data_IF_681541516203
#
_entry.id   IF_681541516203
#
_cell.length_a   1.000
_cell.length_b   1.000
_cell.length_c   1.000
_cell.angle_alpha   90.00
_cell.angle_beta   90.00
_cell.angle_gamma   90.00
#
_symmetry.space_group_name_H-M   'P 1'
#
loop_
_entity.id
_entity.type
_entity.pdbx_description
1 polymer ?
#
# COMPACT_ATOMS: atom_id res chain seq x y z
N UNK A 1 25.53 -9.91 -1.24
CA UNK A 1 24.46 -10.35 -2.26
C UNK A 1 25.03 -10.32 -3.06
N UNK A 2 24.43 -11.07 -3.83
CA UNK A 2 24.98 -11.51 -5.22
C UNK A 2 24.17 -10.09 -6.71
N UNK A 3 24.42 -10.01 -7.39
CA UNK A 3 23.77 -8.97 -8.17
C UNK A 3 22.44 -9.46 -8.70
N UNK A 4 22.26 -10.78 -8.88
CA UNK A 4 21.11 -11.58 -9.23
C UNK A 4 20.31 -11.59 -8.40
N UNK A 5 20.99 -11.98 -7.12
CA UNK A 5 20.15 -11.74 -5.87
C UNK A 5 19.15 -10.53 -5.63
N UNK A 6 19.76 -9.48 -5.28
CA UNK A 6 19.56 -8.31 -6.04
C UNK A 6 18.23 -8.19 -6.91
N UNK A 7 18.35 -8.39 -7.85
CA UNK A 7 17.56 -8.34 -9.04
C UNK A 7 16.13 -8.87 -8.90
N UNK A 8 16.30 -10.19 -8.35
CA UNK A 8 15.06 -11.25 -7.77
C UNK A 8 14.65 -10.27 -6.62
N UNK A 9 15.16 -9.78 -5.96
CA UNK A 9 14.44 -9.28 -4.87
C UNK A 9 13.50 -8.14 -5.50
N UNK A 10 13.87 -7.56 -5.88
CA UNK A 10 13.16 -6.23 -6.75
C UNK A 10 12.35 -6.84 -7.18
N UNK A 11 12.50 -7.77 -8.56
CA UNK A 11 11.45 -8.14 -9.33
C UNK A 11 10.42 -8.91 -8.23
N UNK A 12 10.67 -9.38 -7.46
CA UNK A 12 9.78 -9.70 -6.12
C UNK A 12 9.00 -8.94 -5.05
N UNK A 13 9.97 -7.94 -4.93
CA UNK A 13 8.75 -6.64 -4.85
C UNK A 13 7.57 -6.23 -5.10
N UNK A 14 7.78 -5.93 -6.46
CA UNK A 14 6.91 -5.72 -7.68
C UNK A 14 6.10 -6.77 -8.02
N UNK A 15 6.06 -7.65 -7.78
CA UNK A 15 5.48 -9.04 -7.88
C UNK A 15 3.87 -8.59 -6.91
N UNK A 16 5.02 -8.99 -5.83
CA UNK A 16 4.66 -8.78 -4.17
C UNK A 16 3.24 -7.39 -4.60
N UNK A 17 3.53 -6.41 -5.14
CA UNK A 17 2.65 -5.18 -4.58
C UNK A 17 1.79 -4.90 -6.19
N UNK A 18 1.55 -6.03 -6.80
CA UNK A 18 0.98 -6.21 -8.42
C UNK A 18 0.13 -7.06 -7.39
N UNK A 19 -0.02 -8.49 -6.67
CA UNK A 19 -0.94 -8.97 -5.84
C UNK A 19 -1.41 -8.74 -4.65
N UNK A 20 -0.65 -7.86 -4.30
CA UNK A 20 -1.67 -6.79 -3.06
C UNK A 20 -2.68 -6.20 -4.14
N UNK A 21 -2.56 -5.37 -5.22
CA UNK A 21 -3.18 -4.55 -6.23
C UNK A 21 -4.79 -5.60 -6.27
N UNK A 22 -4.32 -6.79 -7.02
CA UNK A 22 -5.25 -7.79 -7.42
C UNK A 22 -6.05 -8.04 -5.99
N UNK A 23 -5.51 -8.56 -4.69
CA UNK A 23 -6.35 -8.89 -3.45
C UNK A 23 -7.58 -7.12 -3.64
N UNK A 24 -6.84 -6.14 -3.54
CA UNK A 24 -7.57 -5.25 -3.43
C UNK A 24 -8.80 -4.79 -4.37
N UNK A 25 -8.67 -5.56 -5.95
CA UNK A 25 -9.66 -5.20 -6.64
C UNK A 25 -10.61 -6.50 -6.26
N UNK A 26 -10.21 -7.85 -6.00
CA UNK A 26 -10.70 -8.56 -5.94
C UNK A 26 -11.75 -8.83 -4.64
N UNK A 27 -11.23 -7.75 -3.45
CA UNK A 27 -12.03 -7.51 -2.85
C UNK A 27 -13.75 -6.29 -2.79
N UNK A 28 -13.19 -5.60 -4.14
CA UNK A 28 -13.98 -4.85 -4.49
C UNK A 28 -15.12 -5.30 -5.35
N UNK A 29 -15.06 -6.71 -5.51
CA UNK A 29 -15.90 -8.03 -6.63
C UNK A 29 -16.38 -8.74 -5.64
N UNK A 30 -16.34 -9.11 -4.59
CA UNK A 30 -16.35 -10.71 -4.30
C UNK A 30 -16.33 -10.36 -2.93
N UNK A 31 -15.74 -9.50 -2.32
CA UNK A 31 -15.85 -9.88 -0.36
C UNK A 31 -15.12 -8.49 -0.02
N UNK A 32 -15.08 -8.00 0.92
CA UNK A 32 -14.49 -6.73 1.29
C UNK A 32 -13.41 -6.79 2.31
N UNK A 33 -13.09 -8.63 3.08
CA UNK A 33 -12.32 -8.99 3.62
C UNK A 33 -11.15 -9.32 2.84
N UNK A 34 -10.92 -9.57 1.75
CA UNK A 34 -10.37 -10.08 0.46
C UNK A 34 -9.51 -8.89 0.25
N UNK A 35 -10.27 -7.78 0.45
CA UNK A 35 -9.16 -6.61 0.29
C UNK A 35 -8.73 -5.68 1.64
N UNK A 36 -9.11 -6.06 2.59
CA UNK A 36 -9.03 -5.50 3.98
C UNK A 36 -7.97 -6.33 4.75
N UNK A 37 -8.31 -7.69 4.86
CA UNK A 37 -7.51 -8.61 5.33
C UNK A 37 -6.69 -9.28 4.45
N UNK A 38 -7.21 -10.22 3.50
CA UNK A 38 -5.93 -10.84 2.65
C UNK A 38 -4.70 -9.88 1.94
N UNK A 39 -5.09 -8.80 1.50
CA UNK A 39 -4.24 -8.00 0.92
C UNK A 39 -2.93 -7.71 2.21
N UNK A 40 -3.18 -7.06 3.37
CA UNK A 40 -2.25 -6.88 4.37
C UNK A 40 -1.64 -8.32 4.84
N UNK A 41 -2.39 -9.53 4.86
CA UNK A 41 -1.99 -10.78 5.32
C UNK A 41 -0.93 -11.12 4.23
N UNK A 42 -0.96 -10.73 2.45
CA UNK A 42 -0.13 -11.09 1.86
C UNK A 42 1.30 -9.65 2.08
N UNK A 43 1.49 -8.75 2.04
CA UNK A 43 2.00 -7.94 2.28
C UNK A 43 3.02 -8.11 3.22
N UNK A 44 2.53 -8.73 4.89
CA UNK A 44 3.26 -9.26 5.91
C UNK A 44 4.27 -10.37 5.61
N UNK A 45 3.18 -11.56 4.45
CA UNK A 45 4.11 -12.67 3.89
C UNK A 45 5.73 -12.15 3.19
N UNK A 46 4.91 -11.44 2.48
CA UNK A 46 6.59 -10.46 1.74
C UNK A 46 7.27 -9.82 2.01
N UNK A 47 7.10 -9.44 3.10
CA UNK A 47 7.55 -8.41 4.22
C UNK A 47 8.86 -9.66 4.93
N UNK A 48 8.37 -10.89 5.93
CA UNK A 48 8.94 -11.95 6.03
C UNK A 48 9.88 -12.49 4.92
N UNK A 49 9.28 -12.94 3.49
CA UNK A 49 10.10 -13.41 2.56
C UNK A 49 11.28 -12.30 2.49
N UNK A 50 11.26 -11.29 1.97
CA UNK A 50 12.19 -10.07 1.81
C UNK A 50 13.30 -10.03 2.72
N UNK A 51 12.71 -10.03 4.33
CA UNK A 51 13.59 -9.64 5.42
C UNK A 51 14.55 -11.00 5.40
N UNK A 52 13.98 -12.36 5.39
CA UNK A 52 14.62 -13.71 5.51
C UNK A 52 15.58 -13.40 4.46
N UNK A 53 15.99 -13.28 3.30
CA UNK A 53 16.45 -13.45 2.28
C UNK A 53 17.26 -12.52 2.42
N UNK A 54 17.35 -10.80 2.68
CA UNK A 54 18.09 -9.95 3.32
C UNK A 54 18.67 -9.84 4.28
N UNK A 55 18.29 -11.41 5.82
CA UNK A 55 19.08 -10.99 6.86
C UNK A 55 18.47 -10.03 7.72
N UNK A 56 17.44 -8.67 7.17
CA UNK A 56 17.25 -7.60 7.59
C UNK A 56 15.96 -7.72 8.65
N UNK A 57 15.49 -9.11 8.75
CA UNK A 57 13.87 -9.24 9.63
C UNK A 57 14.13 -8.33 10.97
N UNK A 58 13.11 -7.52 11.19
CA UNK A 58 12.47 -7.17 12.25
C UNK A 58 10.71 -6.96 12.34
N UNK A 59 11.21 -7.56 13.95
CA UNK A 59 9.56 -7.17 13.87
C UNK A 59 8.91 -6.33 13.72
N UNK A 60 9.45 -5.25 13.90
CA UNK A 60 8.70 -3.96 14.22
C UNK A 60 8.07 -3.76 12.30
N UNK A 61 8.65 -4.31 11.33
CA UNK A 61 7.95 -3.98 10.14
C UNK A 61 6.65 -4.75 9.62
N UNK A 62 6.23 -5.79 10.86
CA UNK A 62 4.90 -6.22 10.92
C UNK A 62 4.06 -5.21 11.53
N UNK A 63 4.28 -3.68 11.85
CA UNK A 63 3.51 -3.24 12.49
C UNK A 63 2.95 -2.67 11.16
N UNK A 64 3.29 -2.28 9.93
CA UNK A 64 3.12 -1.68 8.89
C UNK A 64 1.67 -2.69 7.99
N UNK A 65 1.70 -3.83 8.08
CA UNK A 65 0.49 -4.57 7.54
C UNK A 65 -0.53 -4.33 8.25
N UNK A 66 -0.38 -4.70 9.38
CA UNK A 66 -1.23 -4.65 10.77
C UNK A 66 -2.06 -2.69 10.58
N UNK A 67 -1.38 -2.31 10.47
CA UNK A 67 -2.04 -0.49 10.06
C UNK A 67 -2.62 -0.12 8.78
N UNK A 68 -1.69 -1.19 7.86
CA UNK A 68 -2.28 -0.97 6.57
C UNK A 68 -3.63 -1.72 6.57
N UNK A 69 -4.19 -2.82 7.51
CA UNK A 69 -5.30 -3.43 7.65
C UNK A 69 -6.15 -2.27 8.11
N UNK A 70 -6.11 -1.82 8.99
CA UNK A 70 -6.79 -0.24 9.61
C UNK A 70 -6.93 0.47 8.56
N UNK A 71 -6.16 0.65 8.28
CA UNK A 71 -6.35 2.09 7.33
C UNK A 71 -7.41 1.75 6.15
N UNK A 72 -7.17 -0.24 6.00
CA UNK A 72 -7.86 -0.03 4.70
C UNK A 72 -9.35 -0.55 5.42
N UNK A 73 -9.99 -0.48 5.95
CA UNK A 73 -11.15 -0.47 7.16
C UNK A 73 -12.16 0.87 6.79
N UNK A 74 -10.98 1.85 6.54
CA UNK A 74 -11.59 3.30 6.97
C UNK A 74 -12.61 3.48 4.97
N UNK A 75 -13.75 4.02 5.47
CA UNK A 75 -14.74 4.26 4.62
C UNK A 75 -14.21 5.86 4.23
N UNK A 76 -14.27 5.87 2.73
CA UNK A 76 -14.19 6.89 2.13
C UNK A 76 -15.15 7.32 0.81
N UNK A 77 -16.18 7.16 0.73
CA UNK A 77 -16.95 7.06 0.06
C UNK A 77 -18.01 8.84 0.47
N UNK A 78 -18.38 9.63 -0.19
CA UNK A 78 -19.44 10.58 -0.34
C UNK A 78 -19.95 10.86 -1.58
N UNK A 79 -20.78 11.93 -1.52
CA UNK A 79 -21.70 11.99 -2.84
C UNK A 79 -21.42 13.34 -2.85
N UNK A 80 -21.22 14.14 -2.04
CA UNK A 80 -21.05 15.74 -2.25
C UNK A 80 -19.41 15.98 -2.97
N UNK A 81 -19.10 16.84 -3.42
CA UNK A 81 -17.11 16.54 -4.16
C UNK A 81 -16.50 17.13 -2.98
N UNK A 82 -16.86 18.33 -2.13
CA UNK A 82 -16.00 18.53 -1.09
C UNK A 82 -15.87 17.48 -0.07
N UNK A 83 -16.96 16.99 0.58
CA UNK A 83 -16.92 15.98 1.60
C UNK A 83 -16.08 14.79 0.55
N UNK A 84 -16.34 14.62 -0.35
CA UNK A 84 -15.49 13.40 -0.86
C UNK A 84 -14.03 13.39 -1.05
N UNK A 85 -13.29 14.49 -1.22
CA UNK A 85 -11.78 15.42 -1.27
C UNK A 85 -11.48 14.95 0.25
N UNK A 86 -12.57 15.38 1.24
CA UNK A 86 -11.73 15.18 2.13
C UNK A 86 -11.55 14.18 2.99
N UNK A 87 -12.92 12.89 2.94
CA UNK A 87 -12.98 11.97 2.63
C UNK A 87 -11.60 11.10 2.24
N UNK A 88 -11.39 11.23 1.35
CA UNK A 88 -10.37 10.51 -0.23
C UNK A 88 -8.78 11.04 0.37
N UNK A 89 -8.64 12.53 1.07
CA UNK A 89 -7.60 12.84 1.60
C UNK A 89 -7.21 11.78 2.52
N UNK A 90 -7.81 11.81 4.01
CA UNK A 90 -7.72 11.47 4.98
C UNK A 90 -7.72 9.71 5.03
N UNK A 91 -8.19 8.97 4.06
CA UNK A 91 -7.87 7.71 3.77
C UNK A 91 -6.60 7.92 3.07
N UNK A 92 -6.19 8.81 2.27
CA UNK A 92 -4.69 8.62 1.64
C UNK A 92 -3.64 8.77 2.64
N UNK A 93 -4.10 9.57 3.49
CA UNK A 93 -3.12 9.59 4.52
C UNK A 93 -3.21 8.78 5.48
N UNK A 94 -4.36 8.06 5.76
CA UNK A 94 -4.09 6.59 6.66
C UNK A 94 -3.28 5.59 6.09
N UNK A 95 -3.18 5.61 4.61
CA UNK A 95 -2.79 4.73 4.00
C UNK A 95 -1.05 4.67 4.00
N UNK A 96 -0.83 6.11 3.86
CA UNK A 96 0.72 6.52 3.99
C UNK A 96 1.19 6.58 5.18
N UNK A 97 0.76 6.92 6.24
CA UNK A 97 0.95 6.79 7.75
C UNK A 97 1.38 5.35 8.24
N UNK A 98 0.44 4.80 7.96
CA UNK A 98 0.55 2.79 7.78
C UNK A 98 2.05 2.54 7.98
N UNK A 99 2.70 3.21 6.91
CA UNK A 99 4.30 2.73 6.19
C UNK A 99 4.97 3.17 7.58
N UNK A 100 4.73 4.27 8.49
CA UNK A 100 5.47 5.09 9.63
C UNK A 100 6.74 3.79 10.07
N UNK A 101 6.23 2.65 10.82
CA UNK A 101 6.83 1.57 11.42
C UNK A 101 8.26 1.11 10.56
N UNK A 102 7.84 1.52 9.37
CA UNK A 102 8.77 0.20 8.32
C UNK A 102 10.12 2.20 8.73
N UNK A 103 9.76 3.30 7.97
CA UNK A 103 10.75 4.37 7.71
C UNK A 103 11.28 4.51 8.99
N UNK A 104 11.56 4.79 10.44
CA UNK A 104 11.91 4.53 12.00
C UNK A 104 12.42 3.78 11.80
N UNK A 105 12.36 2.11 11.44
CA UNK A 105 13.47 0.82 11.41
C UNK A 105 14.73 1.64 10.40
N UNK A 106 14.35 1.84 9.09
CA UNK A 106 14.81 1.68 7.39
C UNK A 106 15.85 3.04 7.67
N UNK A 107 15.39 4.24 8.29
CA UNK A 107 15.28 5.69 8.35
C UNK A 107 15.65 6.32 7.40
N UNK A 108 14.50 5.79 6.31
CA UNK A 108 13.77 5.94 4.91
C UNK A 108 13.07 7.39 4.77
N UNK A 109 13.41 8.09 5.91
CA UNK A 109 12.16 9.50 5.97
C UNK A 109 12.04 10.35 4.90
N UNK A 110 12.98 10.19 3.87
CA UNK A 110 12.62 11.35 2.70
C UNK A 110 11.91 10.23 1.34
N UNK A 111 11.76 9.06 1.58
CA UNK A 111 11.02 8.01 0.50
C UNK A 111 9.44 8.06 1.57
N UNK A 112 9.56 7.69 2.70
CA UNK A 112 8.31 7.62 3.58
C UNK A 112 7.26 9.62 3.10
N UNK A 113 8.50 10.71 3.32
CA UNK A 113 7.22 11.74 3.16
C UNK A 113 7.09 11.75 1.70
N UNK A 114 7.83 10.82 0.52
CA UNK A 114 7.56 11.07 -0.61
C UNK A 114 6.17 10.27 -0.72
N UNK A 115 6.51 9.08 -0.07
CA UNK A 115 4.97 8.14 -0.22
C UNK A 115 3.92 8.76 0.68
N UNK A 116 3.89 9.58 1.56
CA UNK A 116 2.59 10.14 2.10
C UNK A 116 2.00 10.97 0.91
N UNK A 117 2.79 11.46 0.30
CA UNK A 117 2.49 12.87 -0.32
C UNK A 117 1.83 11.74 -1.60
N UNK A 118 2.28 11.22 -2.24
CA UNK A 118 1.83 10.00 -3.54
C UNK A 118 0.49 8.95 -2.51
N UNK A 119 0.09 8.91 -1.35
CA UNK A 119 -0.76 8.47 -1.01
C UNK A 119 -2.02 9.14 -1.35
N UNK A 120 -1.85 10.67 -0.63
CA UNK A 120 -2.89 11.41 -0.35
C UNK A 120 -3.29 12.21 -2.09
N UNK A 121 -1.87 12.13 -3.08
CA UNK A 121 -2.56 12.37 -4.12
C UNK A 121 -2.97 11.67 -5.18
N UNK A 122 -2.86 10.11 -5.35
CA UNK A 122 -3.11 9.31 -5.87
C UNK A 122 -4.82 8.84 -5.27
N UNK A 123 -5.10 8.87 -4.24
CA UNK A 123 -6.49 8.47 -3.83
C UNK A 123 -7.56 9.50 -3.85
N UNK A 124 -6.89 11.94 -4.33
CA UNK A 124 -7.62 12.39 -4.23
C UNK A 124 -7.80 12.35 -6.04
N UNK A 125 -6.56 12.15 -6.71
CA UNK A 125 -7.06 12.49 -8.23
C UNK A 125 -7.72 10.56 -8.69
N UNK A 126 -6.91 10.03 -8.10
CA UNK A 126 -8.22 8.63 -8.85
C UNK A 126 -8.95 8.18 -8.44
N UNK A 127 -9.23 8.95 -6.69
CA UNK A 127 -10.62 8.72 -6.07
C UNK A 127 -11.91 9.64 -6.36
N UNK A 128 -11.21 10.54 -6.78
CA UNK A 128 -12.40 12.03 -7.28
C UNK A 128 -12.23 12.12 -8.33
N UNK A 129 -11.64 12.46 -8.93
CA UNK A 129 -11.89 12.92 -10.08
C UNK A 129 -11.67 12.05 -11.20
N UNK A 130 -10.97 10.28 -10.95
CA UNK A 130 -10.99 9.74 -11.73
C UNK A 130 -10.36 9.50 -13.58
N UNK A 131 -9.29 10.14 -13.90
CA UNK A 131 -8.75 10.14 -14.99
C UNK A 131 -9.03 8.63 -15.92
N UNK A 132 -8.99 7.43 -14.82
CA UNK A 132 -9.12 6.23 -16.16
C UNK A 132 -10.60 5.92 -16.66
N UNK A 133 -10.39 5.02 -17.52
CA UNK A 133 -11.43 4.00 -17.80
C UNK A 133 -12.90 3.78 -17.34
N UNK A 134 -11.91 3.15 -16.26
CA UNK A 134 -13.10 1.65 -15.13
C UNK A 134 -12.77 2.53 -14.10
N UNK A 135 -13.93 2.41 -12.85
CA UNK A 135 -13.41 2.05 -11.32
C UNK A 135 -12.78 1.04 -10.85
N UNK A 136 -12.11 0.35 -11.89
CA UNK A 136 -11.07 -0.96 -11.01
C UNK A 136 -9.60 -0.82 -11.23
N UNK A 137 -9.59 0.08 -12.32
CA UNK A 137 -8.15 0.56 -12.75
C UNK A 137 -7.71 1.97 -12.15
N UNK A 138 -8.64 2.45 -11.36
CA UNK A 138 -8.63 3.29 -10.11
C UNK A 138 -8.52 2.56 -8.75
N UNK A 139 -8.88 1.32 -8.50
CA UNK A 139 -8.83 1.22 -7.20
C UNK A 139 -7.69 0.28 -7.50
N UNK A 140 -7.53 -0.52 -8.45
CA UNK A 140 -5.89 -1.22 -8.51
C UNK A 140 -4.63 -0.11 -8.27
N UNK A 141 -4.80 1.03 -9.15
CA UNK A 141 -4.13 2.02 -9.13
C UNK A 141 -3.69 2.34 -7.77
N UNK A 142 -4.31 2.90 -7.00
CA UNK A 142 -4.47 3.23 -5.62
C UNK A 142 -4.03 2.08 -4.56
N UNK A 143 -3.95 1.00 -4.68
CA UNK A 143 -3.69 -0.35 -3.82
C UNK A 143 -2.44 0.07 -4.04
N UNK A 144 -1.68 -0.54 -5.71
CA UNK A 144 -0.43 -0.56 -6.01
C UNK A 144 0.40 1.01 -5.83
N UNK A 145 -0.15 1.84 -5.59
CA UNK A 145 0.42 2.90 -4.82
C UNK A 145 0.53 3.67 -3.53
N UNK A 146 -0.19 2.77 -2.88
CA UNK A 146 0.04 2.71 -1.64
C UNK A 146 0.87 2.07 -0.66
N UNK A 147 1.34 0.72 -1.66
CA UNK A 147 2.41 -0.61 -1.02
C UNK A 147 3.77 -0.23 -1.82
N UNK A 148 3.65 0.37 -2.92
CA UNK A 148 4.69 0.13 -3.77
C UNK A 148 6.27 0.75 -2.81
N UNK A 149 6.39 1.69 -2.34
CA UNK A 149 7.71 2.80 -2.17
C UNK A 149 7.77 1.42 -0.60
N UNK A 150 6.61 1.57 0.50
CA UNK A 150 6.86 0.84 1.78
C UNK A 150 8.22 -0.64 1.41
N UNK A 151 7.20 -1.20 0.96
CA UNK A 151 8.00 -2.61 0.20
C UNK A 151 9.44 -2.43 -0.18
N UNK A 152 9.89 -1.34 -1.29
CA UNK A 152 11.06 -0.88 -1.09
C UNK A 152 12.14 -0.50 -0.19
N UNK A 153 11.20 0.37 0.76
CA UNK A 153 12.46 0.94 2.19
C UNK A 153 12.63 -0.33 2.34
N UNK A 154 11.85 -2.06 3.05
CA UNK A 154 12.21 -2.79 3.48
C UNK A 154 13.84 -3.52 2.59
#
# INVERSE_FOLDING_TARGET
MSELTLQFLAFFKVISVAIFGLFYGLGGMVKKEVRRIGGPIWIAISILIIGCIQKTISLWYFLYPMLLMVSLCIGYGAEEKKEKIKKRALYGLALGISALPVAIITSKWLLFGFHLVLCIGASILLGVYNPLRNARDEETLIATLSVIIPIFMI
#
